data_IF_466196810921
#
_entry.id   IF_466196810921
#
_cell.length_a   1.000
_cell.length_b   1.000
_cell.length_c   1.000
_cell.angle_alpha   90.00
_cell.angle_beta   90.00
_cell.angle_gamma   90.00
#
_symmetry.space_group_name_H-M   'P 1'
#
loop_
_entity.id
_entity.type
_entity.pdbx_description
1 polymer ?
#
# COMPACT_ATOMS: atom_id res chain seq x y z
N UNK A 1 27.23 2.44 -17.76
CA UNK A 1 26.07 2.90 -17.32
C UNK A 1 26.28 2.66 -15.71
N UNK A 2 26.11 3.29 -15.15
CA UNK A 2 26.53 2.75 -13.39
C UNK A 2 25.30 2.83 -12.57
N UNK A 3 24.62 1.87 -12.73
CA UNK A 3 22.99 1.30 -12.20
C UNK A 3 23.08 2.25 -11.26
N UNK A 4 22.46 3.22 -10.74
CA UNK A 4 21.84 3.39 -9.32
C UNK A 4 20.73 2.64 -8.31
N UNK A 5 21.52 2.33 -7.84
CA UNK A 5 21.53 1.11 -6.55
C UNK A 5 20.06 1.32 -5.85
N UNK A 6 18.42 1.55 -5.46
CA UNK A 6 17.86 1.84 -4.71
C UNK A 6 18.07 1.28 -3.49
N UNK A 7 19.09 1.99 -2.67
CA UNK A 7 19.10 1.32 -1.03
C UNK A 7 17.58 1.77 -0.11
N UNK A 8 16.99 1.28 -0.25
CA UNK A 8 15.70 1.49 0.92
C UNK A 8 16.01 1.61 1.78
N UNK A 9 15.55 2.93 2.36
CA UNK A 9 16.06 4.23 3.56
C UNK A 9 15.19 3.97 5.10
N UNK A 10 14.79 2.44 4.83
CA UNK A 10 14.37 2.10 6.24
C UNK A 10 15.08 1.81 7.33
N UNK A 11 15.89 2.29 7.25
CA UNK A 11 17.08 1.81 8.54
C UNK A 11 18.26 2.82 8.63
N UNK A 12 18.40 4.10 8.48
CA UNK A 12 19.69 5.00 8.21
C UNK A 12 19.59 5.54 9.95
N UNK A 13 20.60 4.62 10.75
CA UNK A 13 21.28 4.92 12.23
C UNK A 13 22.08 6.43 11.59
N UNK A 14 21.35 7.14 11.48
CA UNK A 14 22.33 8.57 11.58
C UNK A 14 22.29 9.12 12.33
N UNK A 15 23.51 10.34 12.49
CA UNK A 15 23.68 11.12 13.61
C UNK A 15 22.79 11.99 14.03
N UNK A 16 22.11 12.13 12.88
CA UNK A 16 20.52 13.24 12.77
C UNK A 16 19.56 12.45 13.42
N UNK A 17 19.73 10.86 13.46
CA UNK A 17 18.77 10.47 14.46
C UNK A 17 18.97 9.71 15.78
N UNK A 18 20.12 9.26 15.53
CA UNK A 18 20.51 9.48 17.29
C UNK A 18 20.73 10.78 18.08
N UNK A 19 20.99 12.11 17.30
CA UNK A 19 21.02 13.25 18.48
C UNK A 19 19.75 13.47 18.62
N UNK A 20 18.23 12.85 18.02
CA UNK A 20 17.31 13.14 17.67
C UNK A 20 16.48 12.21 19.21
N UNK A 21 17.20 10.94 19.21
CA UNK A 21 16.71 9.86 20.49
C UNK A 21 17.22 10.44 21.67
N UNK A 22 18.30 10.82 21.82
CA UNK A 22 18.98 11.15 22.91
C UNK A 22 18.34 12.67 23.51
N UNK A 23 18.00 13.09 22.62
CA UNK A 23 17.13 14.56 22.97
C UNK A 23 16.14 14.16 23.60
N UNK A 24 15.04 13.03 22.75
CA UNK A 24 13.52 12.30 23.35
C UNK A 24 13.81 11.50 24.94
N UNK A 25 15.26 11.06 25.19
CA UNK A 25 15.58 10.51 26.38
C UNK A 25 15.75 11.43 27.21
N UNK A 26 15.95 12.33 27.23
CA UNK A 26 16.20 13.38 28.24
C UNK A 26 15.07 14.76 28.16
N UNK A 27 13.79 14.37 27.80
CA UNK A 27 12.51 15.06 27.34
C UNK A 27 11.57 15.21 28.77
N UNK A 28 11.28 16.12 29.66
CA UNK A 28 10.97 16.01 30.62
C UNK A 28 9.26 15.39 30.42
N UNK A 29 8.33 14.93 31.08
CA UNK A 29 7.25 14.52 30.62
C UNK A 29 6.29 15.66 30.21
N UNK A 30 6.39 17.05 30.65
CA UNK A 30 5.00 17.77 30.35
C UNK A 30 5.91 18.15 28.81
N UNK A 31 6.79 18.32 28.47
CA UNK A 31 7.72 18.61 27.43
C UNK A 31 7.43 17.58 25.90
N UNK A 32 7.45 16.38 26.65
CA UNK A 32 6.49 15.17 25.90
C UNK A 32 5.44 15.19 25.53
N UNK A 33 4.36 15.65 26.45
CA UNK A 33 2.56 15.81 26.02
C UNK A 33 3.14 16.51 25.46
N UNK A 34 3.07 18.09 26.00
CA UNK A 34 3.34 19.00 24.72
C UNK A 34 3.54 18.83 23.30
N UNK A 35 4.91 18.14 23.08
CA UNK A 35 5.24 17.28 21.53
C UNK A 35 3.86 16.66 21.10
N UNK A 36 3.20 15.71 21.94
CA UNK A 36 2.79 14.52 21.60
C UNK A 36 1.13 15.11 21.30
N UNK A 37 0.62 15.90 21.69
CA UNK A 37 -0.47 17.20 21.69
C UNK A 37 0.05 17.43 20.49
N UNK A 38 0.56 18.51 20.03
CA UNK A 38 1.40 19.05 19.06
C UNK A 38 1.29 18.39 17.79
N UNK A 39 1.67 17.12 17.89
CA UNK A 39 1.82 16.14 16.87
C UNK A 39 0.53 15.51 16.63
N UNK A 40 -0.53 15.01 17.48
CA UNK A 40 -2.18 15.47 17.44
C UNK A 40 -2.65 16.01 16.66
N UNK A 41 -2.20 17.06 16.38
CA UNK A 41 -2.93 18.29 16.55
C UNK A 41 -2.97 18.53 14.61
N UNK A 42 -1.32 18.29 14.31
CA UNK A 42 -0.97 18.35 13.13
C UNK A 42 -1.71 17.03 12.06
N UNK A 43 -1.86 16.21 12.71
CA UNK A 43 -2.09 14.82 12.13
C UNK A 43 -3.72 14.77 11.73
N UNK A 44 -4.41 15.76 12.48
CA UNK A 44 -5.86 15.78 12.88
C UNK A 44 -5.97 16.95 11.34
N UNK A 45 -5.40 18.06 11.49
CA UNK A 45 -5.42 19.09 10.20
C UNK A 45 -5.10 18.36 8.79
N UNK A 46 -3.82 17.61 8.97
CA UNK A 46 -3.51 16.80 7.54
C UNK A 46 -4.52 15.98 7.36
N UNK A 47 -5.12 15.02 7.99
CA UNK A 47 -6.05 13.94 7.72
C UNK A 47 -7.40 15.04 7.27
N UNK A 48 -7.68 15.95 7.99
CA UNK A 48 -9.03 16.89 7.06
C UNK A 48 -8.68 17.82 6.05
N UNK A 49 -7.67 17.74 5.41
CA UNK A 49 -6.89 18.51 4.10
C UNK A 49 -6.80 17.09 2.71
N UNK A 50 -6.77 15.92 3.72
CA UNK A 50 -6.95 14.50 2.57
C UNK A 50 -7.92 14.29 2.45
N UNK A 51 -8.02 14.34 0.73
CA UNK A 51 -10.15 14.08 0.42
C UNK A 51 -10.31 12.76 0.49
N UNK A 52 -11.72 12.76 0.66
CA UNK A 52 -12.40 11.17 0.74
C UNK A 52 -11.52 10.36 0.22
N UNK A 53 -10.99 10.33 -0.96
CA UNK A 53 -10.89 9.61 -1.94
C UNK A 53 -9.42 9.18 -1.53
N UNK A 54 -8.59 9.27 -1.13
CA UNK A 54 -7.14 9.35 -0.82
C UNK A 54 -7.18 8.73 0.61
N UNK A 55 -7.97 8.84 1.23
CA UNK A 55 -8.33 8.13 3.40
C UNK A 55 -8.98 6.73 2.79
N UNK A 56 -9.86 6.65 2.01
CA UNK A 56 -10.54 5.68 1.83
C UNK A 56 -9.90 4.61 0.41
N UNK A 57 -8.92 4.70 0.13
CA UNK A 57 -8.51 4.05 -1.43
C UNK A 57 -8.81 2.46 -0.60
N UNK A 58 -8.51 1.95 0.10
CA UNK A 58 -8.21 0.27 0.52
C UNK A 58 -9.93 0.03 0.55
N UNK A 59 -10.94 0.69 1.33
CA UNK A 59 -12.39 0.93 1.32
C UNK A 59 -13.11 0.93 -0.35
N UNK A 60 -12.44 1.70 -0.99
CA UNK A 60 -13.08 1.97 -2.37
C UNK A 60 -13.03 0.81 -3.30
N UNK A 61 -11.74 -0.12 -3.05
CA UNK A 61 -10.95 -1.10 -3.00
C UNK A 61 -11.59 -2.56 -3.16
N UNK A 62 -12.17 -2.31 -1.91
CA UNK A 62 -12.83 -3.44 -1.69
C UNK A 62 -14.05 -4.08 -2.18
N UNK A 63 -15.23 -3.30 -3.14
CA UNK A 63 -15.74 -3.17 -4.11
C UNK A 63 -15.76 -3.04 -5.44
N UNK A 64 -14.58 -2.97 -5.70
CA UNK A 64 -14.16 -2.37 -7.49
C UNK A 64 -14.16 -4.23 -8.07
N UNK A 65 -14.25 -5.37 -7.09
CA UNK A 65 -14.44 -6.66 -7.97
C UNK A 65 -15.59 -7.09 -8.01
N UNK A 66 -17.05 -6.32 -7.12
CA UNK A 66 -18.16 -6.13 -7.24
C UNK A 66 -19.20 -5.09 -8.16
N UNK A 67 -18.16 -4.23 -8.61
CA UNK A 67 -18.95 -2.95 -9.43
C UNK A 67 -18.14 -3.17 -10.96
N UNK A 68 -18.28 -3.96 -11.43
CA UNK A 68 -17.87 -4.44 -13.17
C UNK A 68 -18.67 -3.39 -13.62
N UNK A 69 -18.00 -2.65 -14.52
CA UNK A 69 -18.74 -1.58 -15.10
C UNK A 69 -18.22 -1.70 -16.63
N UNK A 70 -19.48 -2.48 -17.51
CA UNK A 70 -19.32 -2.80 -18.87
C UNK A 70 -19.00 -1.36 -20.01
N UNK A 71 -18.73 -0.27 -19.10
CA UNK A 71 -18.43 0.81 -20.11
C UNK A 71 -16.86 1.13 -20.39
N UNK A 72 -15.68 0.88 -18.92
CA UNK A 72 -14.85 1.05 -18.90
C UNK A 72 -14.08 -0.41 -19.81
N UNK A 73 -13.45 -0.06 -20.43
CA UNK A 73 -12.07 -0.57 -21.05
C UNK A 73 -10.91 -1.33 -20.78
N UNK A 74 -11.83 -2.71 -19.68
CA UNK A 74 -10.89 -3.16 -18.88
C UNK A 74 -9.40 -4.08 -19.62
N UNK A 75 -9.73 -4.37 -20.99
CA UNK A 75 -8.78 -5.11 -21.97
C UNK A 75 -7.14 -4.56 -21.65
N UNK A 76 -7.15 -3.34 -21.47
CA UNK A 76 -5.96 -2.18 -21.71
C UNK A 76 -4.93 -1.85 -20.38
N UNK A 77 -5.96 -1.83 -19.53
CA UNK A 77 -5.63 -2.00 -18.21
C UNK A 77 -4.03 -2.86 -17.57
N UNK A 78 -3.29 -2.22 -17.30
CA UNK A 78 -2.05 -3.26 -16.66
C UNK A 78 -2.32 -3.87 -15.41
N UNK A 79 -3.63 -3.24 -14.62
CA UNK A 79 -3.66 -3.88 -13.59
C UNK A 79 -4.96 -5.34 -13.71
N UNK A 80 -5.51 -5.01 -14.54
CA UNK A 80 -6.44 -6.24 -14.88
C UNK A 80 -5.78 -6.99 -16.06
N UNK A 81 -4.73 -7.10 -15.94
CA UNK A 81 -4.15 -8.18 -16.53
C UNK A 81 -4.65 -9.79 -16.40
N UNK A 82 -6.24 -9.85 -16.91
CA UNK A 82 -6.57 -11.34 -16.40
C UNK A 82 -5.98 -12.47 -17.78
N UNK A 83 -5.00 -13.02 -16.87
CA UNK A 83 -4.15 -13.96 -18.37
C UNK A 83 -4.72 -14.85 -19.11
N UNK A 84 -4.05 -15.57 -20.04
CA UNK A 84 -5.20 -15.98 -21.18
C UNK A 84 -5.63 -17.69 -20.96
N UNK A 85 -6.83 -17.86 -20.67
CA UNK A 85 -7.26 -19.21 -20.73
C UNK A 85 -7.10 -20.44 -21.44
N UNK A 86 -5.64 -21.00 -20.86
CA UNK A 86 -5.31 -21.99 -21.71
C UNK A 86 -5.38 -23.82 -20.86
N UNK A 87 -5.78 -23.50 -20.54
CA UNK A 87 -6.49 -24.76 -19.57
C UNK A 87 -7.53 -25.71 -20.06
N UNK A 88 -7.68 -26.62 -20.99
CA UNK A 88 -9.20 -27.52 -21.18
C UNK A 88 -9.29 -27.66 -19.58
N UNK A 89 -10.84 -27.73 -19.07
CA UNK A 89 -11.10 -28.67 -18.52
C UNK A 89 -11.55 -30.19 -18.63
N UNK A 90 -10.91 -30.97 -17.86
CA UNK A 90 -11.13 -32.77 -18.33
C UNK A 90 -12.78 -33.08 -19.13
N UNK A 91 -13.65 -32.21 -17.68
CA UNK A 91 -15.07 -33.04 -17.24
C UNK A 91 -15.82 -32.49 -18.93
N UNK A 92 -15.67 -31.03 -19.41
CA UNK A 92 -16.42 -30.65 -20.22
C UNK A 92 -15.63 -29.40 -20.99
N UNK A 93 -14.66 -29.68 -21.11
CA UNK A 93 -13.95 -29.61 -22.37
C UNK A 93 -14.07 -27.57 -22.40
N UNK A 94 -14.50 -26.46 -21.09
CA UNK A 94 -14.30 -25.09 -21.04
C UNK A 94 -12.66 -25.25 -20.61
N UNK A 95 -12.39 -23.57 -21.37
CA UNK A 95 -11.48 -23.51 -20.75
C UNK A 95 -11.57 -22.61 -19.98
N UNK A 96 -10.10 -22.37 -19.30
CA UNK A 96 -9.96 -22.30 -17.46
C UNK A 96 -8.10 -20.78 -17.00
N UNK A 97 -9.05 -19.91 -16.55
CA UNK A 97 -7.22 -19.71 -16.41
C UNK A 97 -6.36 -20.41 -15.54
N UNK A 98 -5.41 -20.15 -16.06
CA UNK A 98 -4.54 -21.24 -15.19
C UNK A 98 -4.31 -20.37 -14.02
N UNK A 99 -4.43 -21.24 -12.98
CA UNK A 99 -4.17 -20.69 -11.69
C UNK A 99 -2.77 -19.60 -11.03
N UNK A 100 -3.28 -18.53 -10.93
CA UNK A 100 -1.70 -17.76 -10.71
C UNK A 100 -0.75 -18.93 -9.91
N UNK A 101 1.28 -19.40 -10.14
CA UNK A 101 1.48 -20.48 -9.70
C UNK A 101 1.77 -19.93 -8.20
N UNK A 102 0.92 -19.50 -6.98
CA UNK A 102 1.04 -19.13 -5.50
C UNK A 102 0.59 -20.03 -4.91
N UNK A 103 -0.31 -21.05 -4.93
CA UNK A 103 -0.32 -22.15 -3.52
C UNK A 103 0.65 -23.48 -4.24
N UNK A 104 1.35 -23.45 -3.54
CA UNK A 104 1.94 -24.80 -3.35
C UNK A 104 1.24 -25.36 -1.70
N UNK A 105 -0.15 -26.34 -2.36
CA UNK A 105 -0.53 -26.92 -1.14
C UNK A 105 0.57 -27.93 -0.78
N UNK A 106 0.44 -28.02 0.85
CA UNK A 106 1.03 -29.20 1.53
C UNK A 106 0.18 -30.61 1.95
#
# INVERSE_FOLDING_TARGET
MSGRRRTSNIGRNTRSAKRMCLRRDKELAEKREARLSQNREKYRVQRARESPAQINLWENKINSAMNYDSKIPYQDDPIVSIGTMTVVCEHCSALKFMACAAYKEK
#
